data_IF_204290519032
#
_entry.id   IF_204290519032
#
_cell.length_a   1.000
_cell.length_b   1.000
_cell.length_c   1.000
_cell.angle_alpha   90.00
_cell.angle_beta   90.00
_cell.angle_gamma   90.00
#
_symmetry.space_group_name_H-M   'P 1'
#
loop_
_entity.id
_entity.type
_entity.pdbx_description
1 polymer ?
#
# COMPACT_ATOMS: atom_id res chain seq x y z
N UNK A 1 8.39 -7.44 10.45
CA UNK A 1 8.60 -6.99 9.66
C UNK A 1 8.70 -5.63 9.32
N UNK A 2 10.00 -4.94 8.63
CA UNK A 2 9.76 -4.05 8.13
C UNK A 2 9.48 -3.51 6.39
N UNK A 3 9.00 -2.81 6.50
CA UNK A 3 8.33 -2.01 5.22
C UNK A 3 9.09 -0.58 4.90
N UNK A 4 9.86 -1.20 3.81
CA UNK A 4 10.57 -0.19 3.03
C UNK A 4 9.36 1.41 2.35
N UNK A 5 9.81 2.34 2.06
CA UNK A 5 9.01 3.44 1.70
C UNK A 5 8.68 3.27 0.15
N UNK A 6 9.44 2.13 -0.74
CA UNK A 6 9.06 1.50 -2.00
C UNK A 6 7.91 0.46 -1.73
N UNK A 7 7.66 -0.49 -0.85
CA UNK A 7 6.99 -1.47 -1.20
C UNK A 7 5.45 -0.93 -0.68
N UNK A 8 5.84 0.49 0.21
CA UNK A 8 4.54 0.67 0.87
C UNK A 8 4.16 1.82 -0.38
N UNK A 9 4.73 2.35 -1.21
CA UNK A 9 4.33 2.76 -2.46
C UNK A 9 3.69 2.32 -3.43
N UNK A 10 4.28 0.86 -3.91
CA UNK A 10 4.10 -0.43 -4.36
C UNK A 10 2.36 -0.72 -4.52
N UNK A 11 2.42 -0.93 -2.69
CA UNK A 11 1.25 -1.01 -2.24
C UNK A 11 0.11 0.11 -2.47
N UNK A 12 0.46 1.33 -2.26
CA UNK A 12 -0.20 2.53 -2.53
C UNK A 12 -1.49 2.41 -3.67
N UNK A 13 0.14 2.11 -4.75
CA UNK A 13 -0.47 2.40 -6.55
C UNK A 13 -1.32 1.08 -6.37
N UNK A 14 -0.94 -0.68 -6.19
CA UNK A 14 -1.68 -1.48 -6.37
C UNK A 14 -3.37 -0.77 -5.66
N UNK A 15 -3.50 -0.34 -4.60
CA UNK A 15 -4.64 -0.05 -4.04
C UNK A 15 -6.06 0.76 -5.19
N UNK A 16 -4.80 2.25 -5.40
CA UNK A 16 -5.45 2.83 -6.42
C UNK A 16 -5.70 2.19 -7.95
N UNK A 17 -4.78 1.14 -8.14
CA UNK A 17 -5.37 0.10 -9.50
C UNK A 17 -6.49 -0.37 -9.80
N UNK A 18 -6.41 -1.02 -8.39
CA UNK A 18 -7.81 -1.55 -7.64
C UNK A 18 -8.81 -0.86 -7.42
N UNK A 19 -8.96 0.27 -6.95
CA UNK A 19 -10.21 0.16 -7.42
C UNK A 19 -10.51 1.48 -8.69
N UNK A 20 -9.59 2.05 -9.49
CA UNK A 20 -9.94 1.97 -10.80
C UNK A 20 -10.37 1.06 -11.63
N UNK A 21 -9.88 -0.32 -11.52
CA UNK A 21 -10.24 -1.48 -12.50
C UNK A 21 -11.19 -2.30 -11.61
N UNK A 22 -11.62 -1.96 -10.58
CA UNK A 22 -13.12 -2.58 -9.76
C UNK A 22 -12.64 -4.17 -9.27
N UNK A 23 -11.43 -4.38 -8.59
CA UNK A 23 -11.05 -5.44 -8.33
C UNK A 23 -10.89 -5.29 -6.98
N UNK A 24 -10.47 -6.59 -6.32
CA UNK A 24 -10.45 -6.50 -4.96
C UNK A 24 -9.24 -6.53 -4.77
N UNK A 25 -8.83 -5.87 -3.60
CA UNK A 25 -6.88 -5.68 -3.34
C UNK A 25 -6.55 -6.34 -2.43
N UNK A 26 -7.53 -7.74 -2.03
CA UNK A 26 -7.19 -8.67 -1.33
C UNK A 26 -7.35 -9.78 -2.18
N UNK A 27 -7.42 -9.69 -3.47
CA UNK A 27 -7.69 -10.91 -4.72
C UNK A 27 -5.87 -11.19 -4.91
N UNK A 28 -5.75 -12.24 -5.55
CA UNK A 28 -3.99 -12.70 -6.02
C UNK A 28 -3.66 -12.04 -7.30
N UNK A 29 -4.40 -11.36 -7.75
CA UNK A 29 -4.35 -10.12 -8.85
C UNK A 29 -3.92 -9.15 -8.20
N UNK A 30 -4.17 -8.20 -7.14
CA UNK A 30 -4.15 -7.67 -6.74
C UNK A 30 -2.40 -7.90 -6.09
N UNK A 31 -2.32 -8.77 -5.34
CA UNK A 31 -0.38 -9.00 -4.89
C UNK A 31 -0.18 -8.97 -6.03
N UNK A 32 -0.31 -10.09 -7.45
CA UNK A 32 0.85 -10.27 -8.22
C UNK A 32 0.91 -8.52 -9.02
N UNK A 33 0.13 -7.95 -9.17
CA UNK A 33 0.18 -6.67 -9.73
C UNK A 33 0.86 -5.73 -8.93
N UNK A 34 1.06 -5.94 -7.29
CA UNK A 34 1.76 -4.69 -7.02
C UNK A 34 3.06 -5.41 -6.93
N UNK A 35 3.16 -6.29 -7.49
CA UNK A 35 5.16 -6.55 -7.36
C UNK A 35 5.76 -7.60 -5.84
N UNK A 36 4.87 -7.31 -4.83
CA UNK A 36 5.56 -7.72 -3.44
C UNK A 36 5.22 -9.51 -3.48
N UNK A 37 5.62 -10.09 -2.30
CA UNK A 37 5.10 -11.29 -2.39
C UNK A 37 4.12 -11.22 -1.30
N UNK A 38 3.41 -12.44 -1.32
CA UNK A 38 2.15 -12.31 -0.38
C UNK A 38 2.20 -11.97 0.80
N UNK A 39 3.37 -12.50 1.87
CA UNK A 39 3.63 -12.19 3.10
C UNK A 39 3.41 -10.57 3.59
N UNK A 40 4.47 -10.07 2.06
CA UNK A 40 4.55 -8.55 2.26
C UNK A 40 3.57 -8.04 2.53
N UNK A 41 2.76 -8.31 1.20
CA UNK A 41 1.12 -7.90 0.76
C UNK A 41 0.43 -7.40 1.78
N UNK A 42 0.08 -8.58 2.65
CA UNK A 42 -0.54 -8.91 3.75
C UNK A 42 0.01 -8.20 5.09
N UNK A 43 1.22 -8.38 5.36
CA UNK A 43 1.23 -7.47 6.14
C UNK A 43 0.83 -6.21 6.30
N UNK A 44 1.10 -5.69 5.18
CA UNK A 44 0.52 -3.92 4.73
C UNK A 44 -0.65 -3.58 5.03
N UNK A 45 -1.36 -4.83 4.24
CA UNK A 45 -3.15 -4.63 4.69
C UNK A 45 -3.09 -4.37 6.20
N UNK A 46 -2.56 -4.98 6.86
CA UNK A 46 -3.21 -5.27 8.26
C UNK A 46 -2.22 -4.31 8.98
N UNK A 47 -1.57 -3.38 8.59
CA UNK A 47 -0.60 -2.25 9.18
C UNK A 47 -0.72 -1.17 8.59
N UNK A 48 -2.07 -1.04 7.60
CA UNK A 48 -2.24 0.12 6.59
C UNK A 48 -2.36 2.12 7.68
N UNK A 49 -2.51 1.45 8.65
CA UNK A 49 -2.81 3.15 9.70
C UNK A 49 -1.37 3.58 10.17
N UNK A 50 -0.74 2.11 11.04
CA UNK A 50 0.49 2.49 10.67
C UNK A 50 1.92 2.92 9.75
N UNK A 51 1.33 2.24 8.73
CA UNK A 51 2.32 1.99 7.51
C UNK A 51 2.04 4.07 7.11
N UNK A 52 1.09 4.82 7.03
CA UNK A 52 0.54 5.88 6.82
C UNK A 52 1.06 6.74 7.28
N UNK A 53 1.13 6.60 8.97
CA UNK A 53 1.74 7.37 10.05
C UNK A 53 3.06 7.58 9.87
N UNK A 54 3.77 6.31 9.37
CA UNK A 54 5.05 6.55 9.57
C UNK A 54 5.56 7.13 8.01
N UNK A 55 4.72 6.95 6.86
CA UNK A 55 5.49 7.20 5.29
C UNK A 55 4.88 8.21 5.05
N UNK A 56 3.36 8.60 5.94
CA UNK A 56 2.44 9.46 4.85
C UNK A 56 2.28 10.61 5.17
N UNK A 57 2.25 10.60 6.83
CA UNK A 57 1.86 11.60 7.24
C UNK A 57 2.48 13.08 7.48
N UNK A 58 4.15 12.67 7.34
CA UNK A 58 4.83 14.07 7.31
C UNK A 58 4.52 14.34 6.17
N UNK A 59 4.04 14.01 4.98
CA UNK A 59 3.96 14.54 3.69
C UNK A 59 2.61 15.07 3.40
N UNK A 60 1.79 14.56 4.12
CA UNK A 60 0.13 15.06 4.10
C UNK A 60 0.34 16.69 4.86
N UNK A 61 1.03 17.08 5.74
CA UNK A 61 1.43 17.89 6.56
C UNK A 61 1.94 19.10 5.49
N UNK A 62 3.02 18.79 4.90
CA UNK A 62 3.23 19.75 3.13
C UNK A 62 2.65 20.34 2.75
N UNK A 63 1.45 19.61 2.33
CA UNK A 63 0.64 19.62 1.35
C UNK A 63 -0.62 20.30 1.67
N UNK A 64 -0.60 20.10 2.33
CA UNK A 64 -2.40 20.63 2.99
C UNK A 64 -2.21 21.78 2.00
N UNK A 65 -2.32 21.79 1.81
CA UNK A 65 -2.68 22.59 1.25
C UNK A 65 -2.85 22.51 0.79
#
# INVERSE_FOLDING_TARGET
MNITKQQWDAFKLTQRLAKKMMYDIFSPEAVRDSGLDKDTYMYIINHKTELHEQFDKGDDNGKHD
#
